data_IF_517598835098
#
_entry.id   IF_517598835098
#
_cell.length_a   1.000
_cell.length_b   1.000
_cell.length_c   1.000
_cell.angle_alpha   90.00
_cell.angle_beta   90.00
_cell.angle_gamma   90.00
#
_symmetry.space_group_name_H-M   'P 1'
#
loop_
_entity.id
_entity.type
_entity.pdbx_description
1 polymer ?
#
# COMPACT_ATOMS: atom_id res chain seq x y z
N UNK A 1 -11.85 -9.56 25.20
CA UNK A 1 -11.39 -8.02 25.21
C UNK A 1 -9.44 -9.04 25.47
N UNK A 2 -8.70 -7.91 24.34
CA UNK A 2 -8.76 -7.02 23.47
C UNK A 2 -8.51 -7.47 22.10
N UNK A 3 -8.66 -6.49 21.44
CA UNK A 3 -8.76 -6.83 19.72
C UNK A 3 -7.74 -7.18 19.85
N UNK A 4 -7.25 -7.98 19.14
CA UNK A 4 -6.12 -8.51 18.17
C UNK A 4 -5.65 -7.57 17.15
N UNK A 5 -4.41 -6.34 17.43
CA UNK A 5 -4.11 -5.68 16.64
C UNK A 5 -4.43 -6.48 15.49
N UNK A 6 -4.49 -6.10 14.32
CA UNK A 6 -5.12 -6.23 13.10
C UNK A 6 -3.81 -5.60 12.08
N UNK A 7 -3.07 -6.11 11.65
CA UNK A 7 -1.86 -5.14 11.25
C UNK A 7 -2.49 -4.11 10.20
N UNK A 8 -2.23 -2.86 10.35
CA UNK A 8 -3.40 -2.22 9.42
C UNK A 8 -3.19 -2.62 8.01
N UNK A 9 -4.33 -2.86 7.39
CA UNK A 9 -4.49 -3.48 6.52
C UNK A 9 -4.62 -2.59 5.38
N UNK A 10 -5.27 -1.37 5.93
CA UNK A 10 -5.26 -0.14 4.48
C UNK A 10 -4.88 1.34 5.16
N UNK A 11 -3.95 1.80 4.28
CA UNK A 11 -3.46 3.45 4.70
C UNK A 11 -4.58 4.83 3.91
N UNK A 12 -5.72 4.57 4.33
CA UNK A 12 -6.15 5.98 3.78
C UNK A 12 -5.43 7.48 3.82
N UNK A 13 -4.37 7.04 4.80
CA UNK A 13 -3.70 8.38 5.03
C UNK A 13 -2.37 9.00 4.08
N UNK A 14 -2.22 7.65 3.42
CA UNK A 14 -0.82 7.33 2.38
C UNK A 14 -1.42 7.87 0.92
N UNK A 15 -2.85 8.10 0.90
CA UNK A 15 -3.20 8.40 -0.22
C UNK A 15 -3.19 10.15 -0.86
N UNK A 16 -2.43 10.66 -2.13
CA UNK A 16 -1.60 11.49 -2.64
C UNK A 16 -0.41 12.08 -1.97
N UNK A 17 0.20 10.62 -1.28
CA UNK A 17 1.81 11.34 -0.93
C UNK A 17 2.50 10.34 -2.38
N UNK A 18 3.58 10.87 -2.21
CA UNK A 18 5.05 10.38 -3.35
C UNK A 18 4.78 8.58 -2.55
N UNK A 19 5.29 8.05 -3.75
CA UNK A 19 5.18 6.06 -3.99
C UNK A 19 6.41 6.21 -2.95
N UNK A 20 7.36 6.75 -3.12
CA UNK A 20 9.12 6.53 -2.23
C UNK A 20 8.92 6.75 -0.98
N UNK A 21 7.82 8.06 -0.59
CA UNK A 21 7.38 8.08 0.95
C UNK A 21 6.51 7.11 1.50
N UNK A 22 5.47 6.69 0.65
CA UNK A 22 4.36 6.20 1.06
C UNK A 22 4.65 4.13 1.44
N UNK A 23 5.97 3.89 0.59
CA UNK A 23 6.55 2.81 0.76
C UNK A 23 7.48 2.66 2.02
N UNK A 24 8.52 4.05 2.37
CA UNK A 24 8.90 3.80 3.43
C UNK A 24 8.33 3.95 4.48
N UNK A 25 7.47 4.50 4.75
CA UNK A 25 6.44 4.40 5.79
C UNK A 25 5.49 3.03 5.67
N UNK A 26 5.06 2.60 5.50
CA UNK A 26 4.23 1.26 5.00
C UNK A 26 5.27 0.39 5.89
N UNK A 27 6.55 0.16 5.16
CA UNK A 27 7.72 -1.72 5.37
C UNK A 27 8.14 -0.33 6.92
N UNK A 28 8.22 0.70 6.83
CA UNK A 28 8.32 0.92 8.98
C UNK A 28 7.16 0.58 9.60
N UNK A 29 6.27 1.09 9.41
CA UNK A 29 4.71 0.46 10.01
C UNK A 29 4.66 -1.22 10.06
N UNK A 30 4.95 -1.60 8.82
CA UNK A 30 4.69 -3.44 8.90
C UNK A 30 5.77 -4.12 7.78
N UNK A 31 6.82 -4.92 8.67
CA UNK A 31 7.98 -5.21 7.97
C UNK A 31 7.34 -6.46 6.91
N UNK A 32 6.25 -6.96 7.06
CA UNK A 32 6.01 -8.00 6.76
C UNK A 32 4.83 -8.24 5.65
N UNK A 33 5.06 -7.05 5.29
CA UNK A 33 4.32 -6.37 3.99
C UNK A 33 5.12 -5.84 3.15
N UNK A 34 5.49 -6.23 1.60
CA UNK A 34 6.02 -5.81 0.53
C UNK A 34 5.18 -4.54 -0.31
N UNK A 35 5.98 -3.69 -0.38
CA UNK A 35 4.84 -2.40 -0.95
C UNK A 35 5.62 -2.44 -2.62
N UNK A 36 4.73 -2.95 -3.70
CA UNK A 36 5.51 -2.69 -4.65
C UNK A 36 4.28 -1.53 -5.35
N UNK A 37 4.91 -0.56 -5.96
CA UNK A 37 4.23 0.50 -7.06
C UNK A 37 4.45 -0.51 -8.36
N UNK A 38 2.96 0.11 -8.64
CA UNK A 38 2.27 0.11 -10.09
C UNK A 38 2.04 1.38 -10.67
N UNK A 39 2.12 1.90 -11.65
CA UNK A 39 1.46 2.81 -12.59
C UNK A 39 -0.07 2.69 -12.79
N UNK A 40 -0.25 3.47 -12.88
CA UNK A 40 -1.95 4.34 -13.06
C UNK A 40 -2.23 3.36 -14.13
N UNK A 41 -3.60 2.47 -13.73
CA UNK A 41 -3.54 1.73 -15.87
C UNK A 41 -2.90 0.72 -16.22
N UNK A 42 -1.56 0.09 -15.29
CA UNK A 42 -1.01 -1.45 -15.17
C UNK A 42 -2.44 -2.31 -14.52
N UNK A 43 -2.54 -3.66 -14.68
CA UNK A 43 -3.32 -4.53 -14.15
C UNK A 43 -2.84 -4.82 -12.98
N UNK A 44 -2.99 -4.53 -11.86
CA UNK A 44 -2.95 -4.54 -10.26
C UNK A 44 -3.17 -6.00 -10.07
N UNK A 45 -2.58 -7.14 -10.21
CA UNK A 45 -2.72 -8.64 -10.03
C UNK A 45 -3.79 -8.08 -8.72
N UNK A 46 -4.78 -8.78 -9.23
CA UNK A 46 -6.12 -9.32 -7.65
C UNK A 46 -5.08 -10.49 -6.68
N UNK A 47 -4.12 -10.43 -6.76
CA UNK A 47 -3.35 -11.57 -5.59
C UNK A 47 -3.54 -10.90 -3.94
N UNK A 48 -5.00 -11.26 -3.84
CA UNK A 48 -4.71 -11.12 -2.04
C UNK A 48 -4.17 -11.98 -1.60
N UNK A 49 -2.87 -11.93 -1.26
CA UNK A 49 -2.06 -12.40 -0.69
C UNK A 49 -1.14 -11.21 0.80
N UNK A 50 -1.91 -12.36 1.66
CA UNK A 50 -1.56 -11.61 3.10
C UNK A 50 -0.36 -10.55 3.28
N UNK A 51 0.48 -10.42 2.33
CA UNK A 51 1.59 -9.54 2.93
C UNK A 51 1.80 -8.57 1.70
N UNK A 52 1.22 -8.17 1.05
CA UNK A 52 1.69 -7.38 -0.70
C UNK A 52 0.40 -5.72 -0.53
N UNK A 53 1.03 -4.80 -0.55
CA UNK A 53 0.47 -3.51 -0.66
C UNK A 53 0.73 -3.32 -2.03
N UNK A 54 -0.23 -3.18 -2.91
CA UNK A 54 0.04 -2.63 -4.18
C UNK A 54 -0.47 -0.94 -3.67
N UNK A 55 1.35 -0.24 -4.45
CA UNK A 55 0.45 1.24 -4.74
C UNK A 55 0.27 1.71 -5.92
N UNK A 56 -1.17 2.28 -6.28
CA UNK A 56 -0.90 3.07 -7.75
C UNK A 56 -0.60 3.82 -7.55
N UNK A 57 0.55 4.45 -8.25
CA UNK A 57 0.67 5.53 -8.69
C UNK A 57 0.93 6.04 -10.23
N UNK A 58 0.13 7.67 -9.48
CA UNK A 58 0.29 8.65 -11.06
C UNK A 58 1.22 8.31 -12.41
N UNK A 59 1.62 8.76 -13.48
CA UNK A 59 2.78 9.35 -14.02
C UNK A 59 3.47 10.07 -13.05
N UNK A 60 2.99 11.16 -12.10
CA UNK A 60 3.42 12.34 -11.32
C UNK A 60 4.45 11.93 -10.13
N UNK A 61 4.26 10.40 -10.05
CA UNK A 61 5.01 9.83 -9.60
C UNK A 61 3.99 9.71 -7.93
N UNK A 62 2.90 9.82 -7.84
CA UNK A 62 1.63 10.07 -6.84
C UNK A 62 0.61 9.10 -6.57
N UNK A 63 0.92 8.49 -5.21
CA UNK A 63 -0.45 7.58 -4.86
C UNK A 63 -1.87 8.15 -5.59
N UNK A 64 -2.40 7.62 -6.65
CA UNK A 64 -4.02 7.32 -6.65
C UNK A 64 -4.57 7.03 -6.04
N UNK A 65 -4.36 5.60 -5.78
CA UNK A 65 -5.63 4.98 -4.97
C UNK A 65 -4.97 4.88 -3.52
N UNK A 66 -6.17 4.19 -3.19
CA UNK A 66 -5.66 3.99 -1.30
C UNK A 66 -4.81 2.70 -1.82
N UNK A 67 -3.93 2.60 -1.06
CA UNK A 67 -3.36 1.30 -0.59
C UNK A 67 -4.31 0.27 0.39
N UNK A 68 -4.08 -0.72 -0.03
CA UNK A 68 -5.13 -1.79 0.30
C UNK A 68 -4.23 -3.22 0.81
N UNK A 69 -3.69 -4.06 2.07
CA UNK A 69 -3.37 -4.83 1.87
C UNK A 69 -4.48 -5.91 1.04
N UNK A 70 -3.70 -6.69 -0.14
CA UNK A 70 -4.53 -7.76 -0.67
C UNK A 70 -3.55 -8.63 -0.66
#
# INVERSE_FOLDING_TARGET
MPYMFAPKSSWPELLGQNAGSVKATIEKENPLVTVVPLLAGSVSPDVSCCGRVYLSINENGNVDKVPTIG
#
